data_IF_041403189699
#
_entry.id   IF_041403189699
#
_cell.length_a   1.000
_cell.length_b   1.000
_cell.length_c   1.000
_cell.angle_alpha   90.00
_cell.angle_beta   90.00
_cell.angle_gamma   90.00
#
_symmetry.space_group_name_H-M   'P 1'
#
loop_
_entity.id
_entity.type
_entity.pdbx_description
1 polymer ?
#
# COMPACT_ATOMS: atom_id res chain seq x y z
N UNK A 1 -17.20 4.73 -29.99
CA UNK A 1 -15.45 5.30 -29.53
C UNK A 1 -15.18 6.61 -30.02
N UNK A 2 -14.75 7.00 -29.29
CA UNK A 2 -13.80 8.18 -28.76
C UNK A 2 -12.43 8.45 -28.45
N UNK A 3 -11.54 8.46 -29.40
CA UNK A 3 -10.07 8.13 -29.55
C UNK A 3 -9.47 9.62 -28.65
N UNK A 4 -8.56 9.83 -27.61
CA UNK A 4 -7.81 10.45 -27.08
C UNK A 4 -7.11 11.42 -28.33
N UNK A 5 -7.67 12.84 -28.08
CA UNK A 5 -7.35 13.91 -29.31
C UNK A 5 -5.64 14.37 -29.40
N UNK A 6 -5.32 13.56 -30.53
CA UNK A 6 -3.75 13.95 -30.71
C UNK A 6 -3.18 15.64 -30.30
N UNK A 7 -3.81 16.38 -30.69
CA UNK A 7 -3.48 17.79 -30.67
C UNK A 7 -3.69 17.56 -28.40
N UNK A 8 -4.37 17.60 -27.92
CA UNK A 8 -4.40 17.21 -26.40
C UNK A 8 -2.84 16.67 -26.04
N UNK A 9 -2.60 15.21 -26.19
CA UNK A 9 -1.48 14.37 -26.28
C UNK A 9 -0.53 15.37 -26.71
N UNK A 10 0.07 16.08 -27.61
CA UNK A 10 1.28 16.70 -28.10
C UNK A 10 1.11 18.49 -26.89
N UNK A 11 -0.07 18.62 -26.78
CA UNK A 11 0.34 20.00 -25.50
C UNK A 11 0.27 19.19 -24.80
N UNK A 12 -0.19 18.21 -23.55
CA UNK A 12 1.21 17.19 -22.58
C UNK A 12 2.08 17.02 -22.84
N UNK A 13 2.17 16.33 -23.73
CA UNK A 13 4.14 15.78 -24.10
C UNK A 13 4.66 17.50 -24.04
N UNK A 14 4.69 18.79 -24.37
CA UNK A 14 5.44 19.51 -24.45
C UNK A 14 5.22 20.30 -23.02
N UNK A 15 3.95 20.46 -22.07
CA UNK A 15 4.24 20.46 -20.77
C UNK A 15 4.80 19.69 -19.63
N UNK A 16 5.11 18.87 -20.01
CA UNK A 16 5.51 17.70 -19.63
C UNK A 16 7.44 17.98 -20.00
N UNK A 17 7.66 18.05 -21.18
CA UNK A 17 9.38 18.56 -21.47
C UNK A 17 9.65 19.96 -21.20
N UNK A 18 8.60 20.81 -20.96
CA UNK A 18 8.86 21.83 -20.34
C UNK A 18 9.26 21.85 -19.01
N UNK A 19 8.06 21.22 -18.01
CA UNK A 19 8.24 20.64 -16.77
C UNK A 19 9.66 20.42 -16.77
N UNK A 20 10.21 19.30 -17.14
CA UNK A 20 11.45 18.46 -17.23
C UNK A 20 12.85 20.02 -17.35
N UNK A 21 12.50 20.36 -18.20
CA UNK A 21 13.83 21.55 -18.16
C UNK A 21 13.36 22.35 -17.00
N UNK A 22 12.41 22.93 -16.71
CA UNK A 22 12.46 23.83 -15.48
C UNK A 22 13.12 22.92 -14.28
N UNK A 23 12.85 22.04 -14.17
CA UNK A 23 13.10 21.18 -13.16
C UNK A 23 14.68 20.88 -12.99
N UNK A 24 15.14 20.74 -14.12
CA UNK A 24 17.05 20.94 -14.11
C UNK A 24 17.74 22.04 -13.81
N UNK A 25 16.48 23.12 -14.72
CA UNK A 25 17.19 24.05 -14.61
C UNK A 25 17.36 24.59 -13.32
N UNK A 26 15.98 24.72 -12.30
CA UNK A 26 15.71 25.25 -10.58
C UNK A 26 16.65 24.20 -10.23
N UNK A 27 16.90 22.65 -10.02
CA UNK A 27 17.87 22.39 -9.53
C UNK A 27 19.26 23.11 -9.28
N UNK A 28 19.71 23.22 -10.61
CA UNK A 28 21.25 23.26 -11.28
C UNK A 28 21.39 24.89 -10.58
N UNK A 29 20.18 25.89 -10.63
CA UNK A 29 20.34 27.29 -9.49
C UNK A 29 20.46 26.72 -8.56
N UNK A 30 19.71 26.11 -7.79
CA UNK A 30 19.60 25.31 -6.31
C UNK A 30 21.06 25.36 -5.94
N UNK A 31 21.47 24.06 -6.48
CA UNK A 31 22.76 23.82 -6.23
C UNK A 31 23.63 25.18 -6.38
N UNK A 32 23.68 25.63 -7.04
CA UNK A 32 24.97 27.17 -7.07
C UNK A 32 24.59 27.99 -6.19
N UNK A 33 23.50 27.74 -5.66
CA UNK A 33 22.86 28.85 -4.27
C UNK A 33 23.36 28.20 -3.34
N UNK A 34 22.89 26.56 -3.05
CA UNK A 34 23.65 25.78 -1.87
C UNK A 34 25.27 25.75 -1.64
N UNK A 35 26.03 25.87 -2.86
CA UNK A 35 27.31 25.60 -2.63
C UNK A 35 28.07 27.24 -2.41
N UNK A 36 27.16 28.34 -2.73
CA UNK A 36 27.77 29.77 -2.67
C UNK A 36 27.77 30.01 -1.28
N UNK A 37 26.15 29.74 -0.54
CA UNK A 37 25.48 30.34 0.66
C UNK A 37 26.56 29.96 2.11
N UNK A 38 27.11 31.37 2.52
CA UNK A 38 28.15 31.29 4.02
C UNK A 38 27.19 30.43 4.97
N UNK A 39 26.98 29.22 4.58
CA UNK A 39 26.69 28.10 5.55
C UNK A 39 28.00 27.49 5.93
N UNK A 40 28.58 26.82 6.77
CA UNK A 40 29.05 26.01 7.40
C UNK A 40 29.10 25.31 8.39
N UNK A 41 29.57 24.34 8.85
CA UNK A 41 29.79 23.46 9.85
C UNK A 41 29.51 21.85 8.95
N UNK A 42 29.20 21.02 9.88
CA UNK A 42 28.90 19.22 9.86
C UNK A 42 27.71 19.27 9.03
N UNK A 43 26.67 19.77 9.79
CA UNK A 43 25.40 19.97 9.04
C UNK A 43 25.27 20.54 7.52
N UNK A 44 26.11 21.73 7.42
CA UNK A 44 25.76 21.86 5.96
C UNK A 44 26.88 21.21 4.91
N UNK A 45 27.77 20.40 5.31
CA UNK A 45 28.59 19.70 4.46
C UNK A 45 27.90 18.26 4.25
N UNK A 46 27.08 17.53 5.45
CA UNK A 46 25.93 16.80 5.26
C UNK A 46 24.98 16.73 4.32
N UNK A 47 24.21 17.82 4.18
CA UNK A 47 23.46 18.20 3.54
C UNK A 47 24.27 18.66 2.20
N UNK A 48 25.01 18.88 1.53
CA UNK A 48 25.32 19.58 0.37
C UNK A 48 25.72 18.01 0.20
N UNK A 49 26.52 16.99 0.96
CA UNK A 49 26.84 15.64 0.62
C UNK A 49 25.44 14.89 0.12
N UNK A 50 24.17 15.05 0.67
CA UNK A 50 23.03 14.38 0.01
C UNK A 50 22.41 14.75 -0.98
N UNK A 51 22.66 16.20 -1.24
CA UNK A 51 21.80 17.01 -1.84
C UNK A 51 22.94 16.43 -3.72
N UNK A 52 24.23 16.81 -3.50
CA UNK A 52 24.80 16.20 -4.48
C UNK A 52 24.85 14.71 -5.00
N UNK A 53 24.40 14.33 -3.82
CA UNK A 53 24.28 12.32 -4.35
C UNK A 53 22.95 12.23 -4.81
N UNK A 54 22.17 12.64 -3.80
CA UNK A 54 20.39 11.69 -3.56
C UNK A 54 19.83 12.58 -4.50
N UNK A 55 19.64 14.39 -4.07
CA UNK A 55 19.03 15.12 -4.26
C UNK A 55 18.46 15.76 -6.32
N UNK A 56 20.35 15.48 -6.15
CA UNK A 56 20.43 15.34 -7.50
C UNK A 56 20.18 14.53 -8.50
N UNK A 57 20.38 12.93 -8.05
CA UNK A 57 20.18 11.77 -9.14
C UNK A 57 18.63 11.43 -9.12
N UNK A 58 17.68 11.78 -8.14
CA UNK A 58 16.29 11.98 -7.82
C UNK A 58 15.87 13.16 -8.82
N UNK A 59 16.27 14.11 -8.81
CA UNK A 59 15.64 15.15 -10.01
C UNK A 59 16.41 15.24 -11.46
N UNK A 60 16.87 14.17 -11.00
CA UNK A 60 17.73 13.82 -12.46
C UNK A 60 16.78 12.74 -13.26
N UNK A 61 16.42 11.73 -12.40
CA UNK A 61 15.95 10.55 -12.93
C UNK A 61 14.39 11.54 -13.34
N UNK A 62 13.73 12.38 -12.25
CA UNK A 62 12.24 12.87 -12.60
C UNK A 62 12.40 14.02 -13.82
N UNK A 63 13.57 14.61 -14.00
CA UNK A 63 13.53 15.25 -15.47
C UNK A 63 13.71 13.94 -16.42
N UNK A 64 14.20 13.05 -16.35
CA UNK A 64 14.66 12.28 -17.71
C UNK A 64 13.35 11.65 -17.92
N UNK A 65 12.18 11.02 -16.83
CA UNK A 65 11.35 10.51 -16.57
C UNK A 65 9.70 11.55 -17.41
N UNK A 66 9.99 12.72 -17.03
CA UNK A 66 9.35 13.44 -17.72
C UNK A 66 9.28 13.60 -19.71
N UNK A 67 10.55 13.68 -19.88
CA UNK A 67 10.96 13.61 -20.97
C UNK A 67 11.19 12.17 -21.83
N UNK A 68 10.23 11.35 -21.21
CA UNK A 68 10.40 9.92 -21.83
C UNK A 68 8.74 9.93 -21.87
N UNK A 69 8.13 10.49 -20.93
CA UNK A 69 6.50 10.55 -21.26
C UNK A 69 6.20 11.27 -22.62
N UNK A 70 6.99 12.71 -22.20
CA UNK A 70 6.80 13.59 -23.34
C UNK A 70 6.96 12.82 -24.85
N UNK A 71 8.15 12.08 -25.27
CA UNK A 71 8.58 11.83 -26.42
C UNK A 71 7.43 10.13 -26.66
N UNK A 72 6.70 9.72 -25.52
CA UNK A 72 5.58 8.86 -26.25
C UNK A 72 4.60 9.17 -26.00
N UNK A 73 4.10 10.22 -25.46
CA UNK A 73 2.79 10.88 -26.19
C UNK A 73 2.95 11.62 -27.58
N UNK A 74 4.33 12.23 -27.84
CA UNK A 74 4.25 12.69 -29.15
C UNK A 74 4.08 11.26 -30.44
N UNK A 75 4.61 10.39 -29.99
CA UNK A 75 4.33 8.95 -30.80
C UNK A 75 3.14 8.65 -30.99
N UNK A 76 2.30 8.56 -29.83
CA UNK A 76 0.75 8.45 -29.90
C UNK A 76 0.01 9.21 -30.63
N UNK A 77 0.41 10.33 -30.34
CA UNK A 77 -0.60 11.87 -31.13
C UNK A 77 -0.26 11.32 -33.20
N UNK A 78 1.18 11.00 -33.12
CA UNK A 78 1.24 10.76 -34.51
C UNK A 78 0.57 9.34 -35.18
N UNK A 79 0.52 8.40 -34.38
CA UNK A 79 -0.01 6.82 -34.54
C UNK A 79 -1.66 7.03 -34.43
N UNK A 80 -2.20 8.07 -33.45
CA UNK A 80 -3.41 8.40 -34.29
C UNK A 80 -3.89 9.32 -35.07
N UNK A 81 -3.36 9.99 -35.76
CA UNK A 81 -3.32 10.81 -36.86
C UNK A 81 -3.30 10.01 -37.83
N UNK A 82 -2.05 9.16 -38.35
CA UNK A 82 -1.83 7.70 -38.99
C UNK A 82 -2.89 6.69 -39.02
N UNK A 83 -3.57 6.39 -38.48
CA UNK A 83 -4.75 5.74 -38.13
C UNK A 83 -5.97 6.61 -38.34
N UNK A 84 -6.18 7.86 -38.05
CA UNK A 84 -7.76 8.80 -38.96
C UNK A 84 -7.21 8.79 -40.31
N UNK A 85 -6.24 8.98 -40.51
CA UNK A 85 -5.58 9.35 -42.37
C UNK A 85 -5.83 7.86 -43.15
N UNK A 86 -6.18 6.92 -42.71
CA UNK A 86 -6.34 5.62 -43.39
C UNK A 86 -7.75 5.17 -44.02
N UNK A 87 -7.67 5.59 -45.83
CA UNK A 87 -9.07 5.42 -45.84
C UNK A 87 -10.25 4.05 -45.38
N UNK A 88 -11.14 4.29 -44.77
CA UNK A 88 -11.93 3.42 -44.12
C UNK A 88 -12.84 2.35 -45.29
N UNK A 89 -12.62 1.00 -45.20
CA UNK A 89 -13.77 0.22 -46.01
C UNK A 89 -15.22 0.07 -45.41
N UNK A 90 -16.64 0.22 -45.54
CA UNK A 90 -17.58 0.67 -44.54
C UNK A 90 -18.23 -0.55 -44.37
N UNK A 91 -18.90 -0.23 -43.50
CA UNK A 91 -20.67 -0.75 -42.70
C UNK A 91 -20.65 -2.54 -42.76
N UNK A 92 -21.33 -2.87 -41.24
CA UNK A 92 -23.02 -2.37 -41.49
C UNK A 92 -23.28 -3.13 -40.42
N UNK A 93 -24.29 -1.53 -39.56
CA UNK A 93 -25.50 -1.79 -38.45
C UNK A 93 -25.64 -2.99 -38.28
N UNK A 94 -26.76 -3.42 -37.14
CA UNK A 94 -27.67 -4.22 -36.47
C UNK A 94 -27.79 -3.91 -35.30
N UNK A 95 -29.43 -4.03 -34.72
CA UNK A 95 -30.09 -3.10 -33.95
C UNK A 95 -30.99 -3.73 -32.75
N UNK A 96 -31.05 -2.98 -31.54
CA UNK A 96 -32.31 -3.36 -30.54
C UNK A 96 -31.61 -4.42 -29.23
N UNK A 97 -32.08 -4.21 -28.00
CA UNK A 97 -33.30 -3.56 -27.77
C UNK A 97 -33.20 -3.49 -26.11
N UNK A 98 -33.93 -2.99 -24.87
CA UNK A 98 -33.59 -2.07 -23.75
C UNK A 98 -33.99 -2.40 -22.55
N UNK A 99 -33.59 -1.91 -21.88
CA UNK A 99 -33.81 -1.52 -20.67
C UNK A 99 -33.70 -2.66 -19.05
N UNK A 100 -33.02 -1.54 -18.40
CA UNK A 100 -33.16 -2.08 -16.70
C UNK A 100 -32.19 -1.55 -15.84
N UNK A 101 -32.27 -0.77 -15.07
CA UNK A 101 -31.93 0.00 -14.24
C UNK A 101 -30.59 -0.34 -12.92
N UNK A 102 -29.75 0.44 -12.44
CA UNK A 102 -29.13 0.23 -11.42
C UNK A 102 -29.95 0.88 -9.82
N UNK A 103 -30.46 -0.22 -9.22
CA UNK A 103 -30.83 0.21 -7.73
C UNK A 103 -29.17 -0.32 -6.66
N UNK A 104 -29.35 0.43 -6.11
CA UNK A 104 -28.19 0.91 -5.20
C UNK A 104 -27.97 -1.06 -4.21
N UNK A 105 -26.94 -1.13 -3.76
CA UNK A 105 -26.23 -2.50 -3.32
C UNK A 105 -24.93 -1.76 -2.21
N UNK A 106 -25.06 -0.89 -1.68
CA UNK A 106 -25.74 -1.03 -0.24
C UNK A 106 -25.06 -2.43 0.43
N UNK A 107 -23.85 -1.90 1.22
CA UNK A 107 -22.80 -2.62 2.31
C UNK A 107 -23.52 -3.46 2.84
N UNK A 108 -23.42 -5.28 2.37
CA UNK A 108 -24.18 -6.43 3.27
C UNK A 108 -22.49 -6.82 3.82
N UNK A 109 -22.24 -6.16 5.39
CA UNK A 109 -21.27 -6.98 6.12
C UNK A 109 -22.06 -8.45 6.11
N UNK A 110 -21.44 -9.23 5.55
CA UNK A 110 -21.28 -10.91 5.89
C UNK A 110 -20.96 -10.90 7.44
N UNK A 111 -22.14 -10.66 8.20
CA UNK A 111 -21.66 -11.76 9.74
C UNK A 111 -20.84 -12.88 9.28
N UNK A 112 -20.07 -13.03 9.86
CA UNK A 112 -19.41 -14.13 9.82
C UNK A 112 -19.96 -14.99 10.71
N UNK A 113 -20.46 -16.11 10.32
CA UNK A 113 -21.23 -16.70 11.25
C UNK A 113 -19.82 -17.65 12.00
N UNK A 114 -19.90 -17.73 13.47
CA UNK A 114 -19.20 -18.51 14.16
C UNK A 114 -19.47 -19.50 13.98
N UNK A 115 -18.37 -20.36 13.50
CA UNK A 115 -18.20 -21.55 13.23
C UNK A 115 -17.58 -22.22 12.10
N UNK A 116 -16.37 -22.47 12.53
CA UNK A 116 -15.97 -24.11 12.58
C UNK A 116 -14.09 -24.06 12.41
N UNK A 117 -14.00 -23.96 13.47
CA UNK A 117 -12.11 -24.08 13.76
C UNK A 117 -11.80 -25.81 13.77
N UNK A 118 -10.99 -25.71 13.10
CA UNK A 118 -10.38 -27.68 13.32
C UNK A 118 -9.61 -27.65 14.60
N UNK A 119 -10.78 -28.53 15.64
CA UNK A 119 -9.92 -29.44 16.44
C UNK A 119 -9.71 -28.62 17.70
N UNK A 120 -9.86 -27.57 17.94
CA UNK A 120 -9.18 -26.38 18.55
C UNK A 120 -9.60 -26.46 20.58
N UNK A 121 -8.73 -26.44 21.29
CA UNK A 121 -8.79 -26.65 23.12
C UNK A 121 -9.73 -25.68 23.48
N UNK A 122 -10.10 -24.91 24.65
CA UNK A 122 -10.83 -24.19 25.70
C UNK A 122 -10.91 -22.36 24.50
N UNK A 123 -11.82 -22.14 24.47
CA UNK A 123 -12.07 -20.69 23.53
C UNK A 123 -12.61 -19.71 24.25
N UNK A 124 -12.30 -18.41 24.02
CA UNK A 124 -13.20 -17.24 24.97
C UNK A 124 -13.17 -16.26 23.92
N UNK A 125 -14.07 -15.44 23.74
CA UNK A 125 -14.48 -14.30 22.62
C UNK A 125 -13.32 -15.03 21.23
N UNK A 126 -13.70 -16.14 20.61
CA UNK A 126 -12.91 -16.32 19.68
C UNK A 126 -10.77 -16.83 19.76
N UNK A 127 -10.71 -16.37 21.26
CA UNK A 127 -9.05 -16.88 21.02
C UNK A 127 -9.33 -18.10 21.81
N UNK A 128 -8.57 -19.51 21.06
CA UNK A 128 -8.39 -20.40 21.39
C UNK A 128 -6.67 -20.66 21.91
N UNK A 129 -6.94 -21.60 22.62
CA UNK A 129 -6.02 -22.12 23.52
C UNK A 129 -5.33 -23.25 22.57
N UNK A 130 -4.25 -23.06 22.10
CA UNK A 130 -2.90 -23.95 21.28
C UNK A 130 -1.52 -22.89 20.90
N UNK A 131 -0.99 -23.81 19.82
CA UNK A 131 0.26 -22.91 19.66
C UNK A 131 -0.30 -22.11 18.29
N UNK A 132 0.50 -21.03 18.03
CA UNK A 132 0.36 -19.79 17.33
C UNK A 132 -0.35 -20.11 15.85
N UNK A 133 -1.47 -20.49 15.35
CA UNK A 133 -2.16 -20.63 14.59
C UNK A 133 -2.95 -19.48 13.71
N UNK A 134 -2.72 -19.14 12.29
CA UNK A 134 -2.98 -18.18 11.67
C UNK A 134 -4.34 -18.27 11.33
N UNK A 135 -5.44 -17.65 11.26
CA UNK A 135 -6.84 -18.26 10.78
C UNK A 135 -7.23 -17.75 9.60
N UNK A 136 -7.99 -18.50 9.15
CA UNK A 136 -8.39 -18.33 7.78
C UNK A 136 -8.69 -16.90 7.60
N UNK A 137 -7.70 -16.17 6.70
CA UNK A 137 -7.91 -14.72 5.88
C UNK A 137 -8.19 -14.48 4.55
N UNK A 138 -9.50 -13.57 4.56
CA UNK A 138 -10.17 -13.14 3.44
C UNK A 138 -9.80 -12.07 2.83
N UNK A 139 -9.63 -12.57 0.99
CA UNK A 139 -9.13 -11.27 0.05
C UNK A 139 -10.41 -10.62 -1.10
N UNK A 140 -10.52 -10.41 -1.47
CA UNK A 140 -11.08 -9.70 -2.72
C UNK A 140 -10.20 -9.36 -3.84
N UNK A 141 -10.30 -9.83 -5.14
CA UNK A 141 -9.59 -9.17 -6.22
C UNK A 141 -10.39 -8.85 -7.60
N UNK A 142 -10.44 -7.19 -7.17
CA UNK A 142 -11.47 -6.58 -7.96
C UNK A 142 -11.11 -6.99 -9.63
N UNK A 143 -9.84 -6.90 -9.59
CA UNK A 143 -9.32 -6.64 -11.02
C UNK A 143 -8.20 -7.60 -11.17
N UNK A 144 -8.65 -9.34 -11.87
CA UNK A 144 -8.26 -10.08 -11.51
C UNK A 144 -7.08 -10.00 -13.42
N UNK A 145 -6.30 -10.57 -13.03
CA UNK A 145 -5.20 -10.33 -14.90
C UNK A 145 -5.85 -11.43 -15.69
N UNK A 146 -6.30 -10.83 -17.13
CA UNK A 146 -7.03 -10.86 -18.30
C UNK A 146 -5.98 -11.10 -19.04
N UNK A 147 -5.55 -12.46 -19.26
CA UNK A 147 -4.67 -12.52 -21.01
C UNK A 147 -4.85 -11.75 -22.21
N UNK A 148 -6.22 -12.10 -22.29
CA UNK A 148 -7.01 -11.17 -23.64
C UNK A 148 -7.29 -10.19 -23.23
N UNK A 149 -7.39 -9.06 -22.12
CA UNK A 149 -7.07 -7.69 -22.28
C UNK A 149 -5.75 -7.35 -23.16
N UNK A 150 -6.44 -6.22 -24.20
CA UNK A 150 -5.42 -5.47 -24.69
C UNK A 150 -5.36 -3.64 -24.27
N UNK A 151 -4.42 -3.41 -24.05
CA UNK A 151 -3.78 -1.87 -23.75
C UNK A 151 -4.43 -1.05 -24.99
N UNK A 152 -5.16 -0.08 -24.27
CA UNK A 152 -5.55 1.39 -25.00
C UNK A 152 -4.27 2.40 -24.71
N UNK A 153 -4.30 3.75 -25.68
CA UNK A 153 -3.39 4.51 -25.81
C UNK A 153 -3.80 5.39 -23.89
N UNK A 154 -5.22 5.19 -23.54
CA UNK A 154 -5.27 6.02 -22.12
C UNK A 154 -4.77 4.86 -20.76
N UNK A 155 -5.10 3.73 -21.43
CA UNK A 155 -3.79 2.87 -20.77
C UNK A 155 -2.51 3.25 -20.10
N UNK A 156 -1.55 3.55 -21.11
CA UNK A 156 -0.46 4.08 -21.26
C UNK A 156 -0.08 5.57 -20.60
N UNK A 157 -1.64 6.38 -21.00
CA UNK A 157 -1.63 7.69 -20.58
C UNK A 157 -1.86 7.69 -18.74
N UNK A 158 -2.28 6.62 -18.51
CA UNK A 158 -2.41 6.49 -16.82
C UNK A 158 -0.87 6.22 -16.17
N UNK A 159 -0.69 4.80 -16.61
CA UNK A 159 0.58 4.48 -16.44
C UNK A 159 1.65 5.19 -15.92
N UNK A 160 1.81 6.33 -17.43
CA UNK A 160 3.00 7.27 -17.18
C UNK A 160 2.46 8.41 -15.98
N UNK A 161 1.13 8.91 -16.15
CA UNK A 161 0.86 9.67 -15.77
C UNK A 161 1.03 8.98 -13.49
N UNK A 162 0.55 8.01 -13.27
CA UNK A 162 0.50 8.30 -11.82
C UNK A 162 2.13 7.22 -11.65
N UNK A 163 3.24 6.83 -12.28
CA UNK A 163 4.40 6.49 -12.23
C UNK A 163 5.11 8.15 -11.64
N UNK A 164 4.43 8.92 -12.75
CA UNK A 164 5.22 10.70 -13.06
C UNK A 164 4.71 11.15 -11.49
N UNK A 165 3.45 10.83 -11.06
CA UNK A 165 2.78 11.13 -9.41
C UNK A 165 3.83 10.30 -8.27
N UNK A 166 4.01 8.83 -8.34
CA UNK A 166 4.96 8.67 -7.04
C UNK A 166 5.96 9.10 -7.33
N UNK A 167 6.74 9.43 -8.59
CA UNK A 167 8.17 9.64 -8.32
C UNK A 167 8.32 11.27 -8.39
N UNK A 168 7.40 12.13 -8.03
CA UNK A 168 6.71 13.42 -7.62
C UNK A 168 6.70 13.58 -6.43
N UNK A 169 5.67 12.31 -5.48
CA UNK A 169 5.33 12.14 -4.61
C UNK A 169 6.78 11.86 -3.41
N UNK A 170 7.31 10.98 -4.05
CA UNK A 170 8.99 10.49 -3.48
C UNK A 170 9.50 11.89 -3.08
N UNK A 171 9.60 13.02 -4.10
CA UNK A 171 10.72 13.90 -3.58
C UNK A 171 9.85 15.22 -2.49
N UNK A 172 8.52 15.07 -2.72
CA UNK A 172 7.49 16.12 -1.85
C UNK A 172 6.81 15.85 -1.01
N UNK A 173 6.44 14.86 -0.62
CA UNK A 173 5.60 13.60 0.15
C UNK A 173 6.52 12.69 1.21
N UNK A 174 7.77 12.85 1.90
CA UNK A 174 8.55 11.86 2.64
C UNK A 174 7.43 11.69 3.71
N UNK A 175 6.38 12.00 4.11
CA UNK A 175 5.07 11.41 5.08
C UNK A 175 4.13 10.55 4.27
N UNK A 176 4.66 10.01 2.88
CA UNK A 176 4.15 8.81 1.99
C UNK A 176 5.09 7.91 1.72
N UNK A 177 5.84 7.71 2.36
CA UNK A 177 7.18 6.84 2.20
C UNK A 177 6.51 5.56 2.49
N UNK A 178 5.89 4.73 3.03
CA UNK A 178 5.22 3.36 3.04
C UNK A 178 4.16 3.57 1.99
N UNK A 179 3.27 4.48 1.76
CA UNK A 179 2.03 4.50 0.79
C UNK A 179 3.28 3.92 -0.84
N UNK A 180 4.26 5.03 -0.88
CA UNK A 180 4.84 4.83 -1.94
C UNK A 180 6.17 3.71 -2.54
N UNK A 181 6.36 3.05 -1.22
CA UNK A 181 6.81 1.87 -1.43
C UNK A 181 6.51 0.94 -1.55
N UNK A 182 5.16 0.59 -1.02
CA UNK A 182 3.99 -0.86 -1.71
C UNK A 182 3.31 -0.33 -2.64
N UNK A 183 3.42 0.90 -3.30
CA UNK A 183 2.54 1.38 -4.71
C UNK A 183 4.21 1.17 -6.04
N UNK A 184 5.47 1.36 -5.63
CA UNK A 184 6.24 1.05 -6.36
C UNK A 184 6.20 -0.58 -6.19
N UNK A 185 6.19 -1.13 -5.82
CA UNK A 185 6.23 -2.45 -5.45
C UNK A 185 5.02 -3.04 -6.76
N UNK A 186 4.28 -3.02 -6.44
CA UNK A 186 2.86 -2.98 -7.56
C UNK A 186 2.69 -2.83 -8.68
N UNK A 187 3.85 -1.67 -9.01
CA UNK A 187 3.66 -1.57 -10.50
C UNK A 187 5.23 -2.33 -10.81
N UNK A 188 6.01 -2.61 -10.17
CA UNK A 188 7.43 -3.52 -10.20
C UNK A 188 6.58 -4.89 -10.66
N UNK A 189 4.91 -5.62 -11.00
CA UNK A 189 4.67 -6.72 -11.41
C UNK A 189 5.29 -7.91 -10.82
N UNK A 190 6.26 -7.60 -9.59
CA UNK A 190 6.73 -8.75 -8.69
C UNK A 190 5.95 -9.84 -8.51
N UNK A 191 4.62 -9.09 -7.50
CA UNK A 191 3.60 -9.83 -6.76
C UNK A 191 4.16 -10.52 -5.14
N UNK A 192 5.15 -10.04 -5.25
CA UNK A 192 5.97 -10.82 -4.28
C UNK A 192 5.43 -10.50 -2.48
N UNK A 193 5.16 -11.41 -1.67
CA UNK A 193 4.85 -10.83 -0.64
C UNK A 193 5.49 -9.38 0.07
N UNK A 194 5.02 -8.80 0.86
CA UNK A 194 5.86 -7.35 1.70
C UNK A 194 5.75 -7.83 2.64
N UNK A 195 6.41 -7.39 3.45
CA UNK A 195 6.50 -6.52 5.07
C UNK A 195 6.27 -5.24 5.16
N UNK A 196 5.61 -4.84 6.04
CA UNK A 196 5.36 -3.68 6.58
C UNK A 196 5.86 -3.32 7.97
N UNK A 197 6.62 -2.07 8.43
CA UNK A 197 6.90 -1.55 9.23
C UNK A 197 5.31 -1.31 10.50
N UNK A 198 4.83 -2.95 11.31
CA UNK A 198 3.37 -2.12 12.02
C UNK A 198 3.71 -1.33 13.17
N UNK A 199 4.89 -1.22 13.40
CA UNK A 199 5.52 -0.84 14.85
C UNK A 199 5.02 0.99 14.32
N UNK A 200 5.76 1.18 13.45
CA UNK A 200 5.49 2.72 12.79
C UNK A 200 4.02 3.09 12.45
N UNK A 201 3.34 1.90 11.71
CA UNK A 201 1.93 1.84 12.04
C UNK A 201 0.99 2.70 13.10
N UNK A 202 1.44 1.54 14.03
CA UNK A 202 0.55 1.87 15.53
C UNK A 202 1.33 3.42 16.11
N UNK A 203 2.44 4.00 15.53
CA UNK A 203 3.14 5.35 16.37
C UNK A 203 2.44 6.46 15.40
N UNK A 204 2.19 6.41 14.15
CA UNK A 204 1.94 7.00 12.98
C UNK A 204 0.16 7.07 12.81
N UNK A 205 -0.53 6.13 13.06
CA UNK A 205 -1.62 5.91 12.77
C UNK A 205 -2.69 6.10 13.94
N UNK A 206 -3.59 7.10 14.19
CA UNK A 206 -4.19 6.38 15.50
C UNK A 206 -5.02 5.99 15.47
N UNK A 207 -5.39 5.56 14.54
CA UNK A 207 -6.59 4.05 14.42
C UNK A 207 -6.49 2.75 14.29
N UNK A 208 -5.32 2.91 13.92
CA UNK A 208 -4.49 1.43 13.94
C UNK A 208 -3.95 1.51 15.54
N UNK A 209 -2.94 2.09 16.12
CA UNK A 209 -3.18 2.27 17.45
C UNK A 209 -4.06 1.61 17.97
N UNK A 210 -5.23 2.22 18.16
CA UNK A 210 -6.69 2.00 18.76
C UNK A 210 -7.09 0.58 18.67
N UNK A 211 -7.05 0.77 16.93
CA UNK A 211 -7.38 -1.01 16.91
C UNK A 211 -6.31 -2.51 17.51
N UNK A 212 -5.30 -2.09 17.61
CA UNK A 212 -4.10 -2.71 18.13
C UNK A 212 -4.19 -3.17 19.38
N UNK A 213 -4.61 -1.40 20.35
CA UNK A 213 -5.44 -1.51 21.63
C UNK A 213 -6.21 -1.97 21.87
N UNK A 214 -7.29 -2.30 21.37
CA UNK A 214 -8.52 -3.07 21.06
C UNK A 214 -8.33 -4.63 21.36
N UNK A 215 -7.05 -4.78 20.36
CA UNK A 215 -7.16 -6.37 20.43
C UNK A 215 -6.20 -6.97 21.19
N UNK A 216 -5.62 -5.81 22.24
CA UNK A 216 -4.91 -6.00 22.93
C UNK A 216 -5.60 -6.34 24.39
N UNK A 217 -6.86 -5.63 24.82
CA UNK A 217 -7.72 -5.35 25.53
C UNK A 217 -8.41 -7.01 25.92
N UNK A 218 -8.72 -6.99 24.41
CA UNK A 218 -9.62 -8.46 24.15
C UNK A 218 -8.77 -9.33 24.48
N UNK A 219 -7.57 -9.66 24.27
CA UNK A 219 -7.02 -11.20 24.62
C UNK A 219 -6.36 -11.15 25.95
N UNK A 220 -6.18 -9.94 26.59
CA UNK A 220 -5.97 -9.58 27.99
C UNK A 220 -7.32 -10.34 28.59
N UNK A 221 -8.36 -9.88 28.18
CA UNK A 221 -9.73 -10.42 28.79
C UNK A 221 -9.82 -11.89 28.35
N UNK A 222 -9.69 -12.76 27.66
CA UNK A 222 -9.76 -13.94 27.06
C UNK A 222 -8.76 -14.85 27.86
N UNK A 223 -7.55 -14.27 28.00
CA UNK A 223 -6.24 -14.92 28.94
C UNK A 223 -6.81 -15.12 30.00
N UNK A 224 -7.66 -14.13 30.93
CA UNK A 224 -7.88 -14.48 32.08
C UNK A 224 -9.18 -15.16 32.73
N UNK A 225 -10.22 -15.07 31.57
CA UNK A 225 -10.87 -16.28 31.73
C UNK A 225 -10.48 -17.85 30.90
N UNK A 226 -9.99 -18.04 30.18
CA UNK A 226 -9.28 -19.19 29.95
C UNK A 226 -8.47 -19.97 30.95
N UNK A 227 -7.57 -19.06 31.97
CA UNK A 227 -6.93 -19.48 32.81
C UNK A 227 -7.98 -19.89 33.86
N UNK A 228 -9.10 -18.94 34.44
CA UNK A 228 -10.42 -19.09 34.96
C UNK A 228 -10.92 -20.28 34.99
N UNK A 229 -10.95 -20.63 33.75
CA UNK A 229 -11.90 -21.79 33.46
C UNK A 229 -11.00 -22.89 33.00
N UNK A 230 -9.71 -22.75 32.78
CA UNK A 230 -9.12 -24.13 32.23
C UNK A 230 -8.37 -24.51 33.79
N UNK A 231 -7.87 -23.62 34.76
CA UNK A 231 -6.82 -23.71 35.89
C UNK A 231 -5.93 -23.90 35.59
N UNK A 232 -5.10 -23.24 33.92
CA UNK A 232 -3.88 -23.80 33.44
C UNK A 232 -3.63 -21.97 34.12
N UNK A 233 -2.04 -22.07 34.48
CA UNK A 233 -0.77 -21.43 34.85
C UNK A 233 0.15 -21.10 33.88
N UNK A 234 0.05 -21.66 32.55
CA UNK A 234 0.89 -21.69 31.57
C UNK A 234 0.02 -21.95 30.13
N UNK A 235 0.13 -21.00 28.74
CA UNK A 235 -0.98 -22.17 27.97
C UNK A 235 -0.75 -20.29 26.75
N UNK A 236 -0.20 -21.00 25.73
CA UNK A 236 -0.18 -20.63 24.31
C UNK A 236 -1.81 -19.85 23.60
N UNK A 237 -2.29 -18.92 23.25
CA UNK A 237 -3.61 -19.05 22.63
C UNK A 237 -3.53 -17.68 21.13
N UNK A 238 -4.33 -18.15 20.03
CA UNK A 238 -4.52 -17.55 19.14
C UNK A 238 -5.84 -17.13 18.90
N UNK A 239 -6.47 -16.23 18.37
CA UNK A 239 -7.30 -15.16 18.12
C UNK A 239 -7.62 -15.21 16.47
N UNK A 240 -9.11 -15.31 16.37
CA UNK A 240 -9.63 -14.79 15.04
C UNK A 240 -9.36 -13.84 14.50
N UNK A 241 -9.08 -13.56 12.94
CA UNK A 241 -9.01 -12.15 12.39
C UNK A 241 -9.83 -11.18 12.64
N UNK A 242 -9.98 -9.75 12.43
CA UNK A 242 -10.85 -8.72 12.41
C UNK A 242 -9.99 -7.82 11.45
N UNK A 243 -11.30 -6.90 10.90
CA UNK A 243 -11.07 -5.89 9.98
C UNK A 243 -10.79 -4.81 10.88
N UNK A 244 -9.46 -3.86 10.79
CA UNK A 244 -9.24 -2.92 11.38
C UNK A 244 -10.42 -2.01 11.79
N UNK A 245 -11.16 -2.02 10.65
CA UNK A 245 -12.40 -1.05 10.71
C UNK A 245 -13.43 -1.50 12.37
N UNK A 246 -13.65 -3.20 12.32
CA UNK A 246 -14.20 -3.55 12.88
C UNK A 246 -14.09 -3.16 14.44
N UNK A 247 -12.81 -3.43 15.00
CA UNK A 247 -12.17 -2.66 15.84
C UNK A 247 -11.99 -1.57 16.79
N UNK A 248 -11.87 -0.30 15.99
CA UNK A 248 -11.56 0.95 16.10
C UNK A 248 -12.14 2.05 15.17
N UNK A 249 -11.60 1.74 13.95
CA UNK A 249 -11.34 2.22 12.45
C UNK A 249 -10.58 2.18 11.65
N UNK A 250 -11.27 2.80 10.28
CA UNK A 250 -10.45 2.37 9.05
C UNK A 250 -8.79 3.87 8.83
N UNK A 251 -7.58 3.39 8.80
CA UNK A 251 -6.56 4.12 8.93
C UNK A 251 -6.89 5.61 8.59
N UNK A 252 -6.00 6.38 9.44
CA UNK A 252 -6.47 7.68 9.78
C UNK A 252 -5.74 8.45 8.61
N UNK A 253 -4.32 8.30 8.77
CA UNK A 253 -3.12 9.02 7.93
C UNK A 253 -2.84 8.48 6.38
N UNK A 254 -3.01 9.26 5.27
CA UNK A 254 -3.16 9.32 3.85
C UNK A 254 -1.91 7.94 3.88
N UNK A 255 -0.70 8.15 4.84
CA UNK A 255 0.38 6.90 4.33
C UNK A 255 -0.13 5.39 4.73
N UNK A 256 -1.35 5.40 5.80
CA UNK A 256 -1.55 4.19 6.60
C UNK A 256 -2.56 3.48 5.33
N UNK A 257 -3.56 4.36 5.01
CA UNK A 257 -4.76 4.28 4.80
C UNK A 257 -4.52 3.46 2.99
N UNK A 258 -3.11 4.20 2.27
CA UNK A 258 -2.26 3.73 1.07
C UNK A 258 -1.76 2.89 1.24
N UNK A 259 -1.20 2.36 2.46
CA UNK A 259 0.25 1.18 2.37
C UNK A 259 -0.66 -0.15 2.88
N UNK A 260 -2.01 -0.06 3.40
CA UNK A 260 -2.65 -1.08 4.36
C UNK A 260 -4.57 -1.41 4.48
N UNK A 261 -4.68 -0.04 3.65
CA UNK A 261 -6.44 -0.29 3.71
C UNK A 261 -7.17 -0.49 5.13
N UNK A 262 -8.31 -1.61 5.11
CA UNK A 262 -8.90 -2.32 6.12
C UNK A 262 -8.13 -3.88 5.89
N UNK A 263 -7.03 -3.53 6.22
CA UNK A 263 -6.18 -4.48 6.72
C UNK A 263 -7.05 -5.59 8.07
N UNK A 264 -6.72 -7.00 8.06
CA UNK A 264 -6.89 -7.65 8.75
C UNK A 264 -5.81 -8.12 10.23
N UNK A 265 -6.10 -7.97 11.38
CA UNK A 265 -5.83 -8.20 12.55
C UNK A 265 -6.07 -9.55 13.30
N UNK A 266 -4.80 -9.89 14.00
CA UNK A 266 -5.10 -11.21 14.74
C UNK A 266 -3.97 -11.11 15.24
N UNK A 267 -4.47 -12.08 16.63
CA UNK A 267 -3.22 -12.44 17.57
C UNK A 267 -2.61 -13.42 18.31
N UNK A 268 -1.54 -13.78 18.69
CA UNK A 268 -1.06 -14.81 19.09
C UNK A 268 -0.38 -14.76 19.88
N UNK A 269 -0.40 -15.14 21.38
CA UNK A 269 -0.10 -14.52 22.49
C UNK A 269 0.44 -16.39 23.46
N UNK A 270 1.22 -16.22 24.02
CA UNK A 270 2.31 -17.04 25.17
C UNK A 270 1.25 -16.07 26.81
N UNK A 271 0.89 -17.15 27.72
CA UNK A 271 0.39 -16.22 29.17
C UNK A 271 0.99 -17.20 30.30
N UNK A 272 1.85 -16.06 31.14
CA UNK A 272 1.70 -17.14 32.34
C UNK A 272 1.78 -16.48 33.79
N UNK A 273 1.07 -17.40 34.57
CA UNK A 273 -0.10 -16.65 35.82
C UNK A 273 1.46 -17.05 36.74
N UNK A 274 1.98 -16.21 38.01
CA UNK A 274 2.87 -16.82 38.87
C UNK A 274 2.65 -15.66 40.38
N UNK A 275 2.40 -15.83 41.30
CA UNK A 275 2.08 -15.48 42.38
C UNK A 275 1.31 -14.03 42.34
N UNK A 276 -0.27 -14.18 41.78
CA UNK A 276 -1.11 -13.25 41.56
C UNK A 276 -1.01 -12.47 40.68
N UNK A 277 0.30 -12.53 39.77
CA UNK A 277 0.29 -11.96 38.62
C UNK A 277 0.39 -12.45 37.22
N UNK A 278 -0.27 -12.06 36.41
CA UNK A 278 0.04 -12.35 34.95
C UNK A 278 0.41 -11.60 33.72
N UNK A 279 1.78 -12.76 33.06
CA UNK A 279 2.29 -12.30 32.04
C UNK A 279 2.08 -12.16 30.61
N UNK A 280 1.86 -11.41 29.97
CA UNK A 280 1.48 -12.09 28.15
C UNK A 280 2.66 -11.25 27.72
N UNK A 281 2.73 -12.56 26.70
CA UNK A 281 3.65 -12.24 25.62
C UNK A 281 3.01 -12.21 24.20
N UNK A 282 2.65 -11.18 23.87
CA UNK A 282 1.58 -10.99 22.72
C UNK A 282 2.20 -10.36 21.51
N UNK A 283 1.72 -11.33 20.19
CA UNK A 283 1.98 -10.56 18.54
C UNK A 283 0.79 -10.63 18.12
N UNK A 284 0.51 -9.14 17.58
CA UNK A 284 -0.63 -8.63 16.75
C UNK A 284 -0.12 -8.73 15.69
N UNK A 285 -0.70 -9.71 14.41
CA UNK A 285 -0.39 -9.70 13.06
C UNK A 285 -1.29 -8.83 12.51
N UNK A 286 -0.76 -7.86 11.39
CA UNK A 286 -1.69 -7.68 10.45
C UNK A 286 -1.21 -7.98 8.94
N UNK A 287 -2.47 -8.48 7.98
CA UNK A 287 -2.28 -9.18 6.66
C UNK A 287 -3.53 -8.19 5.88
N UNK A 288 -2.87 -7.43 4.55
CA UNK A 288 -3.45 -6.96 3.65
C UNK A 288 -3.09 -7.92 2.41
N UNK A 289 -3.95 -7.67 1.46
CA UNK A 289 -3.62 -7.65 0.28
C UNK A 289 -3.75 -6.12 -0.48
N UNK A 290 -2.65 -5.73 -1.04
CA UNK A 290 -2.37 -4.88 -1.85
C UNK A 290 -3.35 -4.91 -3.14
N UNK A 291 -4.04 -4.19 -3.17
CA UNK A 291 -4.59 -4.30 -4.63
C UNK A 291 -5.33 -3.24 -4.84
N UNK A 292 -6.75 -2.52 -6.02
CA UNK A 292 -7.30 -1.87 -6.03
C UNK A 292 -8.98 -2.35 -6.35
N UNK A 293 -10.02 -1.45 -5.52
CA UNK A 293 -11.13 -2.12 -6.02
C UNK A 293 -11.93 -1.31 -6.43
N UNK A 294 -13.01 -2.17 -7.25
CA UNK A 294 -13.69 -1.78 -8.34
C UNK A 294 -15.00 -0.37 -7.65
N UNK A 295 -14.85 0.47 -8.77
CA UNK A 295 -16.19 1.21 -7.64
C UNK A 295 -15.94 1.79 -6.83
N UNK A 296 -14.56 1.59 -5.93
CA UNK A 296 -13.59 2.59 -5.25
C UNK A 296 -13.09 3.54 -5.48
N UNK A 297 -12.85 4.74 -4.71
CA UNK A 297 -11.31 5.51 -4.69
C UNK A 297 -10.86 5.79 -3.62
N UNK A 298 -9.64 6.24 -4.43
CA UNK A 298 -8.49 6.91 -2.70
C UNK A 298 -9.20 8.15 -2.17
N UNK A 299 -9.20 7.98 -0.97
CA UNK A 299 -9.79 9.05 0.12
C UNK A 299 -9.40 10.43 -0.38
N UNK A 300 -7.94 10.66 -0.56
CA UNK A 300 -7.08 11.88 0.01
C UNK A 300 -7.57 12.23 -1.49
N UNK A 301 -7.57 11.90 -2.78
CA UNK A 301 -7.57 12.41 -3.92
C UNK A 301 -8.85 12.19 -4.77
N UNK A 302 -10.01 11.47 -4.49
CA UNK A 302 -10.96 11.36 -5.16
C UNK A 302 -11.09 10.43 -6.75
N UNK A 303 -9.65 9.53 -6.80
CA UNK A 303 -9.01 9.01 -7.83
C UNK A 303 -10.21 7.77 -7.85
N UNK A 304 -10.58 7.25 -8.98
CA UNK A 304 -11.09 5.93 -9.31
C UNK A 304 -9.78 4.84 -9.12
N UNK A 305 -10.02 3.97 -8.10
CA UNK A 305 -9.20 3.04 -7.81
C UNK A 305 -9.31 2.31 -9.54
N UNK A 306 -10.36 2.21 -10.49
CA UNK A 306 -10.64 1.61 -11.44
C UNK A 306 -9.21 2.10 -12.85
N UNK A 307 -8.79 3.14 -12.21
CA UNK A 307 -7.33 3.76 -13.06
C UNK A 307 -6.08 2.76 -13.20
N UNK A 308 -5.49 2.55 -11.23
CA UNK A 308 -4.64 1.43 -11.20
C UNK A 308 -5.42 -0.08 -11.82
N UNK A 309 -6.09 0.07 -11.24
CA UNK A 309 -6.65 -1.74 -10.91
C UNK A 309 -7.06 -2.16 -12.16
N UNK A 310 -6.78 -1.22 -13.70
CA UNK A 310 -6.55 -1.38 -14.78
C UNK A 310 -5.37 -2.13 -15.39
N UNK A 311 -4.18 -2.00 -14.50
CA UNK A 311 -2.53 -2.04 -14.67
C UNK A 311 -2.77 -3.56 -14.08
N UNK A 312 -3.22 -4.16 -13.21
CA UNK A 312 -3.33 -5.53 -13.19
C UNK A 312 -4.09 -6.26 -13.94
N UNK A 313 -5.43 -5.76 -14.24
CA UNK A 313 -6.29 -6.59 -15.61
C UNK A 313 -5.28 -6.66 -17.10
N UNK A 314 -4.22 -5.68 -17.22
CA UNK A 314 -3.59 -6.01 -18.31
C UNK A 314 -1.94 -6.88 -17.57
N UNK A 315 -1.65 -6.92 -17.00
CA UNK A 315 -0.49 -7.65 -15.92
C UNK A 315 0.63 -6.93 -16.23
N UNK A 316 0.50 -5.76 -15.70
CA UNK A 316 1.45 -4.54 -15.84
C UNK A 316 2.00 -4.49 -14.42
N UNK A 317 1.16 -4.57 -13.79
CA UNK A 317 1.19 -4.72 -12.12
C UNK A 317 0.70 -5.80 -11.61
N UNK A 318 0.79 -6.10 -10.16
CA UNK A 318 0.89 -7.13 -10.00
C UNK A 318 0.17 -6.87 -8.32
N UNK A 319 -1.05 -7.15 -7.89
CA UNK A 319 -1.30 -7.19 -6.41
C UNK A 319 -0.14 -8.10 -5.37
N UNK A 320 0.08 -7.98 -4.39
CA UNK A 320 0.80 -9.26 -3.56
C UNK A 320 0.16 -8.74 -1.79
N UNK A 321 0.63 -9.25 -1.49
CA UNK A 321 0.22 -9.78 0.11
C UNK A 321 1.40 -9.23 0.84
N UNK A 322 0.79 -8.00 1.63
CA UNK A 322 1.42 -7.38 2.56
C UNK A 322 1.20 -7.95 4.48
N UNK A 323 2.07 -8.06 5.19
CA UNK A 323 2.59 -8.73 6.72
C UNK A 323 3.02 -7.88 7.53
N UNK A 324 2.56 -7.13 8.56
CA UNK A 324 3.38 -6.57 9.40
C UNK A 324 3.16 -7.20 10.82
N UNK A 325 4.13 -7.56 11.73
CA UNK A 325 3.56 -7.58 13.16
C UNK A 325 4.46 -6.98 14.25
N UNK A 326 3.29 -7.26 15.38
CA UNK A 326 4.26 -5.88 16.67
C UNK A 326 3.94 -6.92 17.78
N UNK A 327 4.84 -6.70 18.79
CA UNK A 327 5.15 -7.76 19.88
C UNK A 327 5.00 -6.81 21.05
N UNK A 328 4.59 -7.06 22.29
CA UNK A 328 3.84 -6.57 23.62
C UNK A 328 4.43 -7.77 24.78
N UNK A 329 4.85 -7.35 25.73
CA UNK A 329 4.80 -8.44 26.87
C UNK A 329 4.17 -7.28 27.71
N UNK A 330 2.87 -7.12 28.15
CA UNK A 330 1.86 -6.80 29.23
C UNK A 330 1.49 -8.10 30.59
N UNK A 331 1.86 -6.97 31.64
CA UNK A 331 2.02 -7.76 32.61
C UNK A 331 0.35 -6.84 33.79
N UNK A 332 -0.21 -7.47 34.23
CA UNK A 332 -1.40 -7.34 35.25
C UNK A 332 -1.40 -8.44 36.18
N UNK A 333 -2.50 -7.70 37.74
CA UNK A 333 -2.57 -8.26 38.56
C UNK A 333 -3.81 -9.44 37.90
N UNK A 334 -3.98 -10.80 38.85
CA UNK A 334 -4.82 -11.35 38.15
C UNK A 334 -6.10 -10.86 38.60
N UNK A 335 -7.42 -11.13 37.72
CA UNK A 335 -8.76 -9.91 38.59
C UNK A 335 -8.55 -8.57 38.21
N UNK A 336 -7.61 -8.32 37.99
CA UNK A 336 -7.49 -6.57 37.46
C UNK A 336 -8.49 -5.88 35.99
N UNK A 337 -9.10 -4.83 35.74
CA UNK A 337 -10.38 -4.73 35.14
C UNK A 337 -9.35 -3.73 34.75
N UNK A 338 -8.58 -2.99 34.55
CA UNK A 338 -8.05 -1.48 34.14
C UNK A 338 -7.52 -1.85 32.71
N UNK A 339 -7.92 -0.56 31.46
CA UNK A 339 -7.59 -1.24 29.76
C UNK A 339 -6.18 -1.16 30.04
N UNK A 340 -5.71 -1.45 29.23
CA UNK A 340 -4.34 -1.76 28.73
C UNK A 340 -3.70 -0.78 27.20
N UNK A 341 -2.81 -0.03 27.26
CA UNK A 341 -2.50 0.52 26.09
C UNK A 341 -0.95 0.16 26.13
N UNK A 342 -1.23 -0.45 24.51
CA UNK A 342 0.75 -0.77 24.29
C UNK A 342 1.39 0.40 24.93
N UNK A 343 2.29 0.42 25.64
CA UNK A 343 3.13 1.04 25.48
C UNK A 343 4.16 0.80 24.43
N UNK A 344 5.70 1.72 24.31
CA UNK A 344 6.46 1.47 23.64
C UNK A 344 6.79 0.19 24.22
N UNK A 345 6.75 -0.90 24.07
CA UNK A 345 7.60 -2.43 24.04
C UNK A 345 8.44 -3.17 23.98
N UNK A 346 9.34 -3.61 24.30
CA UNK A 346 10.78 -4.40 24.07
C UNK A 346 10.62 -4.75 22.53
N UNK A 347 11.45 -4.15 21.73
CA UNK A 347 11.24 -4.42 20.39
C UNK A 347 12.45 -5.82 19.41
N UNK A 348 11.95 -6.71 19.10
CA UNK A 348 12.56 -7.50 18.14
C UNK A 348 12.68 -6.53 16.75
N UNK A 349 13.50 -5.59 16.66
CA UNK A 349 13.59 -4.82 15.74
C UNK A 349 14.25 -5.48 14.13
N UNK A 350 13.70 -6.30 13.35
CA UNK A 350 13.32 -6.31 12.40
C UNK A 350 14.58 -5.61 11.58
N UNK A 351 15.97 -6.37 11.33
CA UNK A 351 16.98 -5.56 10.96
C UNK A 351 16.96 -4.97 9.17
N UNK A 352 15.43 -5.00 9.05
CA UNK A 352 15.07 -4.51 7.57
C UNK A 352 13.99 -3.61 7.54
N UNK A 353 13.31 -3.02 7.81
CA UNK A 353 12.80 -2.16 7.94
C UNK A 353 12.86 -0.21 8.52
N UNK A 354 13.28 0.44 7.53
CA UNK A 354 13.39 1.74 7.88
C UNK A 354 13.25 2.09 9.04
N UNK A 355 14.13 3.05 9.28
CA UNK A 355 14.74 3.65 11.13
C UNK A 355 15.28 4.65 10.89
N UNK A 356 15.40 5.56 9.84
CA UNK A 356 15.96 7.29 9.74
C UNK A 356 15.40 8.22 9.31
N UNK A 357 16.42 9.36 9.90
CA UNK A 357 16.06 10.92 9.15
C UNK A 357 17.20 10.93 8.27
N UNK A 358 17.53 9.93 7.51
CA UNK A 358 18.29 9.80 6.10
C UNK A 358 18.13 8.85 5.38
N UNK A 359 17.07 8.07 5.22
CA UNK A 359 16.96 6.61 4.61
C UNK A 359 16.90 6.93 2.67
N UNK A 360 18.31 6.52 2.64
CA UNK A 360 18.12 5.90 1.08
C UNK A 360 18.68 4.70 1.24
N UNK A 361 17.58 3.60 1.30
CA UNK A 361 17.87 2.27 1.69
C UNK A 361 17.46 1.02 1.12
N UNK A 362 16.40 1.41 -0.10
CA UNK A 362 16.21 0.35 -0.89
C UNK A 362 16.62 0.52 -2.14
N UNK A 363 17.25 -0.09 -3.00
CA UNK A 363 18.00 0.39 -3.97
C UNK A 363 16.91 0.59 -5.03
N UNK A 364 16.31 2.22 -5.62
CA UNK A 364 15.33 2.49 -6.13
C UNK A 364 15.03 1.60 -7.20
N UNK A 365 13.65 1.28 -7.57
CA UNK A 365 13.82 0.37 -8.63
C UNK A 365 13.98 0.90 -9.63
N UNK A 366 14.89 0.72 -10.73
CA UNK A 366 15.19 0.76 -12.36
C UNK A 366 13.61 0.84 -12.71
N UNK A 367 12.33 2.06 -12.52
CA UNK A 367 11.07 2.20 -13.18
C UNK A 367 10.94 0.87 -14.62
N UNK A 368 9.89 -0.09 -14.00
CA UNK A 368 9.90 -0.07 -15.24
C UNK A 368 9.50 0.43 -16.62
N UNK A 369 9.82 -0.67 -17.27
CA UNK A 369 10.18 0.25 -18.94
C UNK A 369 8.14 0.60 -19.61
N UNK A 370 8.32 0.96 -20.36
CA UNK A 370 6.84 1.37 -20.63
C UNK A 370 6.30 -0.26 -21.42
N UNK A 371 5.20 -0.52 -20.91
CA UNK A 371 4.86 -1.73 -21.55
C UNK A 371 4.66 -1.74 -22.86
N UNK A 372 4.89 -2.84 -23.81
CA UNK A 372 5.09 -2.61 -25.19
C UNK A 372 5.44 -1.51 -25.58
N UNK A 373 6.71 -1.29 -26.14
CA UNK A 373 7.89 -0.78 -27.29
C UNK A 373 8.54 -2.14 -28.16
N UNK A 374 8.19 -3.08 -27.26
CA UNK A 374 8.98 -4.55 -28.01
C UNK A 374 7.66 -5.43 -28.30
N UNK A 375 8.13 -6.28 -29.45
CA UNK A 375 7.46 -6.89 -30.22
C UNK A 375 7.80 -8.20 -28.91
N UNK A 376 7.32 -9.24 -28.06
CA UNK A 376 7.39 -10.34 -27.36
C UNK A 376 7.68 -11.33 -28.29
N UNK A 377 8.89 -11.23 -28.99
CA UNK A 377 9.32 -12.23 -30.49
C UNK A 377 9.84 -13.57 -28.50
N UNK A 378 9.26 -14.60 -28.80
CA UNK A 378 9.44 -15.65 -27.85
C UNK A 378 10.82 -16.12 -27.44
N UNK A 379 10.71 -16.58 -25.61
CA UNK A 379 11.03 -18.20 -26.15
C UNK A 379 10.62 -18.68 -24.52
#
# INVERSE_FOLDING_TARGET
MIGADPDQLDDLARELSGAADRLVATHSALRGRLHTAPWSGSDAQAFRHDWDTTHHQAIGAAGRRLRDASVVLTRQADEQRRASAAPGAGSTAGLAGPGGGPGPIGGHGLAVPVGMHPAGGPSIDGLTVGPPTEPPLTFTDSFPYDPDARATPADHAAWLKWGAQAAGAHLIRPDLDDALRVYDHYRDNTGTPMTVDYEEAYREDAAIAAAVDAELARARTAAQDLAAQTGQSSFSMSGAASLASALSGYPSTENWQKALGDHQLWSSADVTIAGGTATMVITVHAHDRYDFNAGMSDIATGTPDDENGRFAVLGWAKPFDTRGELTRTITWPVGDSIPITAGEGDVSRNPGSEDRPDELGSGRPSWPPIPDTTPLDGT
#
